data_IF_541897642319
#
_entry.id   IF_541897642319
#
_cell.length_a   1.000
_cell.length_b   1.000
_cell.length_c   1.000
_cell.angle_alpha   90.00
_cell.angle_beta   90.00
_cell.angle_gamma   90.00
#
_symmetry.space_group_name_H-M   'P 1'
#
loop_
_entity.id
_entity.type
_entity.pdbx_description
1 polymer ?
#
# COMPACT_ATOMS: atom_id res chain seq x y z
N UNK A 1 -1.14 37.43 -5.28
CA UNK A 1 0.52 37.13 -4.18
C UNK A 1 1.17 36.07 -4.92
N UNK A 2 2.32 36.49 -5.51
CA UNK A 2 3.19 35.56 -5.88
C UNK A 2 4.15 35.13 -4.58
N UNK A 3 4.58 33.63 -4.77
CA UNK A 3 5.08 32.83 -3.89
C UNK A 3 6.61 33.21 -4.14
N UNK A 4 7.08 33.58 -3.26
CA UNK A 4 8.48 33.67 -3.58
C UNK A 4 9.16 32.45 -3.08
N UNK A 5 10.07 31.63 -3.94
CA UNK A 5 10.73 30.39 -3.81
C UNK A 5 11.97 30.42 -3.19
N UNK A 6 12.84 31.56 -3.47
CA UNK A 6 14.38 32.07 -3.30
C UNK A 6 14.68 31.29 -2.27
N UNK A 7 14.33 31.16 -0.83
CA UNK A 7 14.81 30.88 0.29
C UNK A 7 14.36 29.13 0.46
N UNK A 8 14.23 28.28 -0.32
CA UNK A 8 13.81 27.33 -0.30
C UNK A 8 15.08 26.73 -0.62
N UNK A 9 15.07 26.03 1.23
CA UNK A 9 16.58 24.86 1.14
C UNK A 9 16.85 23.47 1.28
N UNK A 10 14.97 23.02 1.07
CA UNK A 10 14.94 21.54 1.85
C UNK A 10 14.14 21.22 0.53
N UNK A 11 13.59 20.11 0.39
CA UNK A 11 12.87 19.97 -0.78
C UNK A 11 12.70 18.26 -0.23
N UNK A 12 10.63 18.27 0.61
CA UNK A 12 10.64 16.65 0.85
C UNK A 12 9.85 16.08 -0.51
N UNK A 13 10.49 14.42 -0.96
CA UNK A 13 9.35 14.23 -1.64
C UNK A 13 8.67 12.63 -0.76
N UNK A 14 7.54 13.09 -0.84
CA UNK A 14 6.82 11.78 -1.32
C UNK A 14 7.26 10.65 -1.70
N UNK A 15 7.02 8.92 -1.30
CA UNK A 15 7.83 8.04 -1.73
C UNK A 15 6.75 7.49 -2.79
N UNK A 16 5.61 6.85 -2.24
CA UNK A 16 4.97 5.96 -3.00
C UNK A 16 3.56 6.35 -3.91
N UNK A 17 3.79 6.10 -5.10
CA UNK A 17 3.40 6.83 -5.91
C UNK A 17 3.55 8.30 -6.65
N UNK A 18 4.71 8.86 -5.58
CA UNK A 18 5.01 9.98 -6.26
C UNK A 18 6.93 9.79 -7.08
N UNK A 19 7.44 9.02 -6.08
CA UNK A 19 8.46 8.46 -6.40
C UNK A 19 8.60 7.27 -7.67
N UNK A 20 8.01 6.13 -6.97
CA UNK A 20 7.94 4.60 -7.97
C UNK A 20 6.81 4.17 -7.91
N UNK A 21 5.58 3.23 -8.58
CA UNK A 21 4.54 2.88 -8.67
C UNK A 21 4.61 2.37 -7.14
N UNK A 22 3.04 2.23 -6.44
CA UNK A 22 2.73 1.42 -5.63
C UNK A 22 1.31 1.42 -5.55
N UNK A 23 0.41 1.79 -5.73
CA UNK A 23 -0.93 1.43 -5.80
C UNK A 23 -1.83 0.61 -6.46
N UNK A 24 -1.08 0.44 -7.70
CA UNK A 24 -1.30 -0.75 -8.39
C UNK A 24 -1.19 -1.51 -7.96
N UNK A 25 -0.35 -2.74 -7.44
CA UNK A 25 0.31 -3.47 -6.53
C UNK A 25 -0.93 -3.77 -5.22
N UNK A 26 -1.21 -2.68 -4.42
CA UNK A 26 -2.25 -2.97 -3.90
C UNK A 26 -3.41 -3.25 -4.26
N UNK A 27 -3.98 -2.64 -5.53
CA UNK A 27 -5.04 -3.29 -6.41
C UNK A 27 -4.75 -4.46 -6.53
N UNK A 28 -4.04 -4.99 -7.34
CA UNK A 28 -3.66 -6.44 -7.56
C UNK A 28 -4.16 -7.15 -6.20
N UNK A 29 -3.84 -7.02 -5.05
CA UNK A 29 -3.54 -7.92 -4.10
C UNK A 29 -5.28 -7.80 -3.44
N UNK A 30 -5.59 -6.77 -3.48
CA UNK A 30 -7.67 -6.82 -3.20
C UNK A 30 -8.19 -7.77 -4.04
N UNK A 31 -7.75 -7.65 -5.55
CA UNK A 31 -8.43 -8.70 -6.47
C UNK A 31 -7.99 -9.78 -5.94
N UNK A 32 -7.12 -10.39 -6.09
CA UNK A 32 -6.74 -12.08 -5.37
C UNK A 32 -7.51 -12.21 -4.29
N UNK A 33 -7.12 -11.59 -3.02
CA UNK A 33 -8.17 -11.29 -1.80
C UNK A 33 -9.38 -12.14 -2.03
N UNK A 34 -10.25 -11.12 -3.12
CA UNK A 34 -11.58 -10.86 -3.08
C UNK A 34 -11.76 -12.18 -4.01
N UNK A 35 -10.68 -12.35 -4.94
CA UNK A 35 -11.26 -14.25 -5.71
C UNK A 35 -10.69 -15.20 -4.72
N UNK A 36 -10.13 -15.13 -3.98
CA UNK A 36 -9.74 -15.59 -2.74
C UNK A 36 -11.13 -16.32 -1.76
N UNK A 37 -11.78 -15.23 -1.66
CA UNK A 37 -13.11 -15.43 -0.39
C UNK A 37 -14.35 -15.10 -1.67
N UNK A 38 -14.41 -15.51 -2.72
CA UNK A 38 -15.42 -15.70 -4.28
C UNK A 38 -16.89 -16.45 -3.25
N UNK A 39 -16.41 -17.81 -2.59
CA UNK A 39 -17.70 -18.92 -2.04
C UNK A 39 -18.41 -17.82 -0.66
N UNK A 40 -17.58 -17.04 -0.24
CA UNK A 40 -18.11 -16.11 0.44
C UNK A 40 -19.02 -15.07 0.54
N UNK A 41 -18.30 -14.25 -0.44
CA UNK A 41 -18.86 -12.68 -0.62
C UNK A 41 -18.92 -12.15 -2.54
N UNK A 42 -19.17 -11.47 -2.65
CA UNK A 42 -19.07 -10.73 -3.67
C UNK A 42 -17.63 -9.37 -3.76
N UNK A 43 -17.17 -9.69 -4.96
CA UNK A 43 -15.83 -8.68 -4.79
C UNK A 43 -15.94 -6.90 -4.22
N UNK A 44 -16.93 -6.42 -4.60
CA UNK A 44 -17.29 -5.12 -4.16
C UNK A 44 -17.72 -5.22 -2.84
N UNK A 45 -18.28 -6.24 -1.92
CA UNK A 45 -18.91 -6.09 -0.63
C UNK A 45 -17.31 -6.37 0.15
N UNK A 46 -16.66 -7.41 -0.46
CA UNK A 46 -15.37 -7.94 0.29
C UNK A 46 -14.12 -6.28 0.10
N UNK A 47 -14.27 -5.97 -0.89
CA UNK A 47 -13.24 -4.36 -0.63
C UNK A 47 -13.77 -3.85 0.31
N UNK A 48 -15.24 -3.22 0.50
CA UNK A 48 -15.84 -2.22 1.15
C UNK A 48 -15.33 -2.82 2.75
N UNK A 49 -15.45 -4.00 2.99
CA UNK A 49 -15.53 -4.72 4.04
C UNK A 49 -13.57 -4.64 4.81
N UNK A 50 -13.04 -5.03 3.55
CA UNK A 50 -11.65 -4.78 3.85
C UNK A 50 -11.14 -3.33 4.34
N UNK A 51 -11.60 -2.52 3.64
CA UNK A 51 -11.15 -1.14 3.50
C UNK A 51 -12.08 -0.46 4.76
N UNK A 52 -13.04 -1.13 5.84
CA UNK A 52 -13.64 -1.02 6.91
C UNK A 52 -12.90 -1.32 8.14
N UNK A 53 -11.90 -2.55 8.12
CA UNK A 53 -11.21 -3.25 8.47
C UNK A 53 -10.05 -2.52 8.85
N UNK A 54 -9.51 -2.62 7.45
CA UNK A 54 -8.01 -1.30 7.85
C UNK A 54 -8.55 -0.45 8.70
N UNK A 55 -9.38 0.78 8.26
CA UNK A 55 -9.81 1.60 9.03
C UNK A 55 -9.43 1.56 10.65
N UNK A 56 -10.65 0.41 11.11
CA UNK A 56 -10.53 0.07 12.30
C UNK A 56 -8.79 0.03 12.96
N UNK A 57 -8.44 -0.99 12.62
CA UNK A 57 -7.01 -1.58 12.71
C UNK A 57 -6.03 -0.25 12.51
N UNK A 58 -6.17 0.62 11.49
CA UNK A 58 -5.30 1.81 11.53
C UNK A 58 -4.13 2.21 12.71
N UNK A 59 -4.86 2.32 13.77
CA UNK A 59 -4.43 3.23 15.06
C UNK A 59 -3.39 2.12 15.79
N UNK A 60 -3.79 0.79 15.63
CA UNK A 60 -2.58 -0.53 16.19
C UNK A 60 -2.09 -0.86 14.73
N UNK A 61 -2.49 -1.06 14.12
CA UNK A 61 -1.34 -1.86 12.82
C UNK A 61 -0.52 -0.84 11.87
N UNK A 62 -1.02 0.38 12.06
CA UNK A 62 -0.31 1.78 11.28
C UNK A 62 -0.58 1.44 9.93
N UNK A 63 0.29 1.84 8.62
CA UNK A 63 0.49 1.85 7.53
C UNK A 63 1.07 0.65 7.23
N UNK A 64 0.84 0.43 5.92
CA UNK A 64 1.96 -0.31 5.06
C UNK A 64 1.51 -2.09 4.75
N UNK A 65 2.26 -2.75 3.96
CA UNK A 65 1.94 -4.05 3.66
C UNK A 65 1.56 -5.34 4.89
N UNK A 66 2.31 -5.23 5.90
CA UNK A 66 2.36 -5.98 6.99
C UNK A 66 0.48 -6.10 7.96
N UNK A 67 0.62 -4.35 7.55
CA UNK A 67 -0.88 -3.97 8.74
C UNK A 67 -2.08 -4.44 7.36
N UNK A 68 -1.56 -3.99 6.14
CA UNK A 68 -3.08 -4.37 5.12
C UNK A 68 -2.88 -5.90 5.24
N UNK A 69 -1.80 -7.00 5.29
CA UNK A 69 -2.17 -8.34 5.19
C UNK A 69 -2.74 -8.89 6.59
N UNK A 70 -2.47 -8.26 8.26
CA UNK A 70 -3.05 -8.38 9.17
C UNK A 70 -4.58 -8.48 8.98
N UNK A 71 -5.18 -7.40 8.33
CA UNK A 71 -6.60 -7.11 8.22
C UNK A 71 -6.99 -8.12 6.88
N UNK A 72 -6.20 -8.27 6.07
CA UNK A 72 -7.35 -9.40 5.02
C UNK A 72 -7.01 -10.94 5.74
N UNK A 73 -6.19 -10.98 6.89
CA UNK A 73 -6.97 -12.57 7.70
C UNK A 73 -7.66 -12.08 8.66
N UNK A 74 -7.34 -11.23 8.92
CA UNK A 74 -8.65 -11.05 10.27
C UNK A 74 -10.28 -10.46 9.48
N UNK A 75 -9.91 -10.24 8.32
CA UNK A 75 -11.12 -9.94 7.02
C UNK A 75 -11.66 -11.13 6.49
N UNK A 76 -10.83 -12.48 6.10
CA UNK A 76 -11.04 -13.71 5.85
C UNK A 76 -11.72 -14.16 6.90
N UNK A 77 -11.31 -14.47 8.61
CA UNK A 77 -12.26 -14.98 9.54
C UNK A 77 -13.19 -14.49 9.33
N UNK A 78 -13.58 -13.19 9.67
CA UNK A 78 -14.96 -12.65 9.42
C UNK A 78 -15.89 -12.98 8.25
N UNK A 79 -15.39 -12.78 7.38
CA UNK A 79 -16.26 -12.74 6.32
C UNK A 79 -16.97 -14.25 6.21
N UNK A 80 -15.85 -15.04 6.02
CA UNK A 80 -16.04 -16.67 6.40
C UNK A 80 -17.19 -17.49 7.37
N UNK A 81 -17.52 -16.58 8.54
CA UNK A 81 -17.83 -16.69 9.68
C UNK A 81 -16.86 -18.02 10.55
N UNK A 82 -15.83 -17.45 10.34
CA UNK A 82 -14.96 -18.13 11.06
C UNK A 82 -14.46 -20.22 10.06
N UNK A 83 -15.11 -20.05 8.85
CA UNK A 83 -14.73 -21.48 8.59
C UNK A 83 -13.81 -21.33 7.11
N UNK A 84 -13.02 -20.22 7.08
CA UNK A 84 -12.26 -19.81 5.81
C UNK A 84 -10.74 -21.15 6.15
N UNK A 85 -10.49 -22.06 4.83
CA UNK A 85 -9.85 -22.76 4.90
C UNK A 85 -8.26 -22.32 5.68
N UNK A 86 -7.98 -22.90 6.08
CA UNK A 86 -6.15 -22.96 6.44
C UNK A 86 -5.17 -22.63 5.16
N UNK A 87 -5.32 -23.48 3.62
CA UNK A 87 -4.75 -23.05 2.56
C UNK A 87 -5.59 -21.32 1.89
N UNK A 88 -6.75 -21.28 2.25
CA UNK A 88 -7.21 -19.48 1.98
C UNK A 88 -6.09 -18.66 2.53
N UNK A 89 -5.73 -18.96 4.50
CA UNK A 89 -4.85 -18.07 4.74
C UNK A 89 -3.33 -18.03 4.45
N UNK A 90 -2.87 -19.20 3.80
CA UNK A 90 -1.79 -19.87 3.58
C UNK A 90 -1.58 -18.50 2.01
N UNK A 91 -2.71 -18.54 1.41
CA UNK A 91 -2.51 -17.96 0.12
C UNK A 91 -2.59 -16.45 0.48
N UNK A 92 -3.33 -15.88 1.23
CA UNK A 92 -3.52 -14.20 1.85
C UNK A 92 -1.97 -13.82 2.36
N UNK A 93 -1.14 -15.05 3.22
CA UNK A 93 0.08 -14.57 3.50
C UNK A 93 1.32 -14.43 2.35
N UNK A 94 0.78 -15.29 1.05
CA UNK A 94 1.61 -15.10 -0.02
C UNK A 94 1.55 -14.15 -0.96
N UNK A 95 0.20 -13.47 -0.96
CA UNK A 95 -0.45 -12.02 -1.49
C UNK A 95 0.70 -11.59 -0.74
N UNK A 96 1.03 -10.82 0.13
CA UNK A 96 1.59 -9.90 1.37
C UNK A 96 2.88 -10.52 0.84
N UNK A 97 3.85 -11.20 0.96
CA UNK A 97 5.29 -11.59 0.62
C UNK A 97 5.23 -11.19 -0.82
N UNK A 98 4.67 -11.60 -1.59
CA UNK A 98 4.66 -11.26 -3.07
C UNK A 98 4.59 -9.54 -2.90
N UNK A 99 3.84 -8.76 -2.19
CA UNK A 99 4.05 -7.53 -2.73
C UNK A 99 5.15 -6.80 -1.44
N UNK A 100 5.36 -7.43 -0.26
CA UNK A 100 7.05 -7.13 -0.03
C UNK A 100 8.08 -6.99 -1.11
N UNK A 101 8.01 -7.90 -2.12
CA UNK A 101 9.19 -8.55 -3.20
C UNK A 101 8.45 -8.32 -4.36
N UNK A 102 7.73 -7.08 -4.25
CA UNK A 102 7.76 -6.34 -5.59
C UNK A 102 8.73 -5.63 -6.09
N UNK A 103 9.64 -4.98 -7.30
CA UNK A 103 10.17 -4.82 -7.75
C UNK A 103 9.98 -2.77 -7.05
N UNK A 104 11.05 -2.03 -7.29
CA UNK A 104 10.58 -0.39 -7.05
C UNK A 104 10.90 -0.04 -8.60
N UNK A 105 9.60 0.01 -8.93
CA UNK A 105 9.75 0.62 -10.84
C UNK A 105 9.26 1.99 -10.75
N UNK A 106 10.58 3.25 -10.70
CA UNK A 106 10.53 4.26 -10.39
C UNK A 106 9.21 5.04 -11.52
N UNK A 107 8.79 6.08 -11.16
CA UNK A 107 8.32 7.11 -12.22
C UNK A 107 8.92 7.54 -13.31
N UNK A 108 8.48 7.85 -14.73
CA UNK A 108 9.03 8.60 -15.62
C UNK A 108 9.61 10.03 -15.31
N UNK A 109 11.12 10.23 -15.57
CA UNK A 109 11.68 10.99 -15.11
C UNK A 109 12.03 11.58 -13.47
N UNK A 110 11.70 10.77 -12.37
CA UNK A 110 12.60 10.42 -11.32
C UNK A 110 13.64 11.06 -11.05
N UNK A 111 14.18 10.03 -11.73
CA UNK A 111 15.96 9.97 -11.59
C UNK A 111 16.43 10.87 -11.94
N UNK A 112 15.77 12.29 -13.23
CA UNK A 112 16.32 13.25 -13.97
C UNK A 112 16.21 14.27 -12.94
N UNK A 113 14.38 14.50 -12.32
CA UNK A 113 14.71 15.67 -11.47
C UNK A 113 15.51 14.96 -10.04
N UNK A 114 15.35 14.03 -9.62
CA UNK A 114 16.42 14.71 -7.88
C UNK A 114 17.63 14.35 -8.65
N UNK A 115 18.40 13.87 -9.78
CA UNK A 115 19.66 14.57 -10.20
C UNK A 115 19.68 16.13 -10.27
N UNK A 116 18.58 16.75 -10.60
CA UNK A 116 19.18 17.73 -10.83
C UNK A 116 18.55 18.33 -9.81
N UNK A 117 17.55 18.26 -9.12
CA UNK A 117 17.22 19.53 -7.81
C UNK A 117 18.41 18.84 -6.36
N UNK A 118 19.11 17.62 -6.35
CA UNK A 118 19.94 17.44 -5.18
C UNK A 118 21.22 18.43 -5.68
N UNK A 119 21.61 19.10 -6.16
CA UNK A 119 22.52 19.74 -6.64
C UNK A 119 22.41 21.62 -5.97
N UNK A 120 21.32 21.64 -5.78
CA UNK A 120 20.96 23.49 -5.27
C UNK A 120 20.01 22.83 -3.89
N UNK A 121 19.34 22.01 -3.52
CA UNK A 121 18.80 22.21 -2.39
C UNK A 121 18.79 20.33 -1.49
N UNK A 122 18.74 20.18 -0.59
CA UNK A 122 18.62 19.24 0.43
C UNK A 122 17.47 18.08 -0.19
N UNK A 123 17.30 17.46 -0.17
CA UNK A 123 16.08 16.51 -0.78
C UNK A 123 15.71 15.40 0.71
N UNK A 124 15.09 15.30 0.93
CA UNK A 124 13.88 14.51 1.68
C UNK A 124 13.10 13.51 1.42
N UNK A 125 13.02 12.33 1.82
CA UNK A 125 11.75 11.42 1.60
C UNK A 125 10.83 11.28 2.85
N UNK A 126 10.04 11.80 3.00
CA UNK A 126 8.65 11.50 4.26
C UNK A 126 7.85 10.72 3.32
N UNK A 127 7.73 9.44 3.81
CA UNK A 127 6.95 8.40 3.51
C UNK A 127 6.11 7.75 5.02
N UNK A 128 5.19 6.95 4.94
CA UNK A 128 4.72 6.63 6.21
C UNK A 128 4.17 5.12 5.66
N UNK A 129 4.32 4.41 6.68
CA UNK A 129 3.93 2.78 6.86
C UNK A 129 5.56 2.20 6.85
N UNK A 130 5.72 1.01 6.59
CA UNK A 130 7.23 -0.08 6.66
C UNK A 130 7.48 -0.19 5.37
#
# INVERSE_FOLDING_TARGET
MEIDYSNIKVIGFDADDTLWVNETYFREAEMEFAKLLSDYETPNKTDQELFKMEMRNLSLYGYGVKSFVLSMVEMALVLSNYNVSSKTIDAILDIGKEMINKPVELLEGVEYVLKKLSKKYKLILATKGD
#
